data_IF_010027362401
#
_entry.id   IF_010027362401
#
_cell.length_a   1.000
_cell.length_b   1.000
_cell.length_c   1.000
_cell.angle_alpha   90.00
_cell.angle_beta   90.00
_cell.angle_gamma   90.00
#
_symmetry.space_group_name_H-M   'P 1'
#
loop_
_entity.id
_entity.type
_entity.pdbx_description
1 polymer ?
#
# COMPACT_ATOMS: atom_id res chain seq x y z
N UNK A 1 -2.82 5.31 7.90
CA UNK A 1 -3.83 6.16 7.47
C UNK A 1 -4.23 6.36 6.15
N UNK A 2 -5.28 6.33 5.69
CA UNK A 2 -6.11 6.18 4.17
C UNK A 2 -5.36 8.48 3.94
N UNK A 3 -4.91 8.31 2.33
CA UNK A 3 -4.75 9.74 2.42
C UNK A 3 -4.58 10.01 0.49
N UNK A 4 -4.64 11.13 -0.16
CA UNK A 4 -4.42 11.44 -1.62
C UNK A 4 -2.47 11.73 -1.58
N UNK A 5 -2.01 11.29 -2.99
CA UNK A 5 -0.85 12.08 -3.05
C UNK A 5 -0.55 13.12 -3.75
N UNK A 6 -1.65 14.15 -3.81
CA UNK A 6 -1.50 15.42 -4.49
C UNK A 6 -1.19 15.90 -5.58
N UNK A 7 -1.88 16.85 -6.04
CA UNK A 7 -1.98 17.28 -7.52
C UNK A 7 -0.71 17.13 -8.61
N UNK A 8 0.47 16.98 -7.46
CA UNK A 8 1.64 17.83 -8.54
C UNK A 8 2.18 16.28 -8.97
N UNK A 9 1.18 15.14 -8.93
CA UNK A 9 1.41 13.45 -9.37
C UNK A 9 0.38 13.38 -10.29
N UNK A 10 -0.44 14.56 -10.73
CA UNK A 10 -1.56 14.09 -11.83
C UNK A 10 -1.16 13.35 -13.31
N UNK A 11 -1.71 12.42 -14.10
CA UNK A 11 -3.36 11.64 -13.89
C UNK A 11 -2.96 10.41 -12.98
N UNK A 12 -1.59 10.09 -12.57
CA UNK A 12 -1.05 8.57 -12.51
C UNK A 12 0.00 8.60 -11.62
N UNK A 13 0.15 7.52 -10.88
CA UNK A 13 0.65 7.20 -10.36
C UNK A 13 1.50 5.35 -10.38
N UNK A 14 2.55 5.17 -10.13
CA UNK A 14 3.35 3.81 -10.04
C UNK A 14 3.95 3.33 -8.98
N UNK A 15 3.41 2.45 -8.44
CA UNK A 15 4.55 1.68 -6.90
C UNK A 15 4.49 0.47 -7.35
N UNK A 16 5.96 0.50 -7.03
CA UNK A 16 6.83 -1.22 -7.43
C UNK A 16 6.66 -1.82 -5.82
N UNK A 17 6.38 -2.77 -5.65
CA UNK A 17 6.07 -3.50 -4.28
C UNK A 17 7.51 -4.42 -4.12
N UNK A 18 8.16 -4.54 -3.05
CA UNK A 18 9.12 -5.26 -2.87
C UNK A 18 8.85 -6.30 -1.83
N UNK A 19 9.98 -6.75 -1.05
CA UNK A 19 9.93 -7.55 0.45
C UNK A 19 8.93 -8.54 0.37
N UNK A 20 7.76 -7.72 0.97
CA UNK A 20 6.81 -8.66 1.49
C UNK A 20 5.19 -8.35 0.86
N UNK A 21 4.16 -8.92 0.79
CA UNK A 21 3.08 -8.11 0.33
C UNK A 21 1.94 -7.31 1.78
N UNK A 22 0.75 -6.82 1.28
CA UNK A 22 0.64 -5.76 1.77
C UNK A 22 -0.83 -6.03 1.14
N UNK A 23 -2.11 -5.83 2.13
CA UNK A 23 -3.23 -5.15 1.88
C UNK A 23 -3.90 -3.51 1.42
N UNK A 24 -3.58 -3.30 0.08
CA UNK A 24 -3.88 -1.62 -0.38
C UNK A 24 -5.30 -1.43 -0.13
N UNK A 25 -5.83 -0.01 1.16
CA UNK A 25 -7.11 0.06 1.22
C UNK A 25 -7.66 0.82 0.28
N UNK A 26 -9.00 1.03 -0.17
CA UNK A 26 -9.34 2.15 -1.00
C UNK A 26 -10.56 2.70 -0.22
N UNK A 27 -10.85 4.13 -0.48
CA UNK A 27 -11.80 4.78 0.85
C UNK A 27 -12.39 5.68 -0.06
N UNK A 28 -13.80 5.99 -0.57
CA UNK A 28 -14.15 7.03 -0.86
C UNK A 28 -13.78 8.33 -0.80
N UNK A 29 -13.61 9.14 -0.77
CA UNK A 29 -13.44 10.35 -0.73
C UNK A 29 -14.95 11.10 -0.42
N UNK A 30 -15.20 11.87 0.30
CA UNK A 30 -16.54 12.41 1.05
C UNK A 30 -16.98 13.52 -0.11
N UNK A 31 -18.13 13.06 -1.09
CA UNK A 31 -18.08 14.72 -1.75
C UNK A 31 -18.68 15.33 -0.82
N UNK A 32 -17.98 16.45 -0.96
CA UNK A 32 -18.05 17.73 0.05
C UNK A 32 -19.44 18.66 -1.04
N UNK A 33 -20.58 18.26 -0.17
CA UNK A 33 -21.63 18.51 -1.07
C UNK A 33 -21.28 20.20 -1.18
N UNK A 34 -21.31 20.88 -2.53
CA UNK A 34 -21.88 22.02 -2.47
C UNK A 34 -22.73 22.85 -2.14
N UNK A 35 -22.91 23.12 -0.48
CA UNK A 35 -24.53 23.96 -0.33
C UNK A 35 -24.06 25.01 0.39
N UNK A 36 -23.89 26.05 -0.17
CA UNK A 36 -23.75 27.27 0.12
C UNK A 36 -22.22 28.11 0.55
N UNK A 37 -21.89 29.28 -0.49
CA UNK A 37 -20.80 30.33 0.03
C UNK A 37 -21.28 31.08 1.31
N UNK A 38 -20.50 30.77 2.45
CA UNK A 38 -20.32 31.67 2.82
C UNK A 38 -18.38 31.18 3.88
N UNK A 39 -18.09 32.60 3.85
CA UNK A 39 -16.31 32.72 4.40
C UNK A 39 -16.42 32.05 5.56
N UNK A 40 -15.55 31.35 6.08
CA UNK A 40 -14.48 31.52 7.40
C UNK A 40 -12.86 30.83 6.46
N UNK A 41 -12.18 31.37 6.77
CA UNK A 41 -10.91 30.76 6.86
C UNK A 41 -10.68 29.95 8.16
N UNK A 42 -10.32 28.80 7.91
CA UNK A 42 -9.57 27.80 8.45
C UNK A 42 -9.58 26.74 7.61
N UNK A 43 -7.81 26.21 7.36
CA UNK A 43 -7.28 24.68 7.80
C UNK A 43 -7.64 24.15 8.76
N UNK A 44 -9.02 23.36 8.17
CA UNK A 44 -9.44 22.53 8.66
C UNK A 44 -9.30 21.22 7.92
N UNK A 45 -8.02 20.49 8.19
CA UNK A 45 -8.15 19.20 8.19
C UNK A 45 -8.97 18.35 8.93
N UNK A 46 -10.46 17.77 7.87
CA UNK A 46 -11.87 17.34 9.00
C UNK A 46 -11.24 16.38 9.72
N UNK A 47 -10.84 16.10 10.57
CA UNK A 47 -11.13 15.06 11.57
C UNK A 47 -11.93 14.69 11.97
N UNK A 48 -12.87 14.37 10.55
CA UNK A 48 -13.40 13.49 10.68
C UNK A 48 -12.73 12.17 10.54
N UNK A 49 -12.72 11.44 12.28
CA UNK A 49 -12.44 10.42 11.94
C UNK A 49 -12.49 8.90 11.23
N UNK A 50 -11.53 8.94 10.10
CA UNK A 50 -11.17 7.97 9.25
C UNK A 50 -10.46 6.74 9.48
N UNK A 51 -10.29 6.53 11.12
CA UNK A 51 -10.70 4.93 11.26
C UNK A 51 -11.93 4.98 11.67
N UNK A 52 -13.02 5.17 11.61
CA UNK A 52 -14.30 4.53 11.62
C UNK A 52 -15.24 4.15 9.99
N UNK A 53 -14.24 4.62 9.19
CA UNK A 53 -15.04 4.21 7.59
C UNK A 53 -14.60 2.72 7.20
N UNK A 54 -14.84 1.63 6.58
CA UNK A 54 -14.57 0.64 5.88
C UNK A 54 -14.21 0.88 4.47
N UNK A 55 -13.21 0.19 4.26
CA UNK A 55 -12.82 0.48 2.73
C UNK A 55 -14.08 -0.01 1.85
N UNK A 56 -13.62 0.62 0.94
CA UNK A 56 -15.05 0.08 -0.28
C UNK A 56 -14.47 -0.86 -1.24
N UNK A 57 -12.83 -1.07 -1.21
CA UNK A 57 -12.57 -2.33 -1.60
C UNK A 57 -10.99 -1.75 -1.61
N UNK A 58 -10.04 -3.39 -1.38
CA UNK A 58 -8.99 -3.64 -1.33
C UNK A 58 -8.31 -4.14 -2.13
N UNK A 59 -6.99 -4.25 -2.30
CA UNK A 59 -5.85 -5.20 -3.18
C UNK A 59 -5.13 -5.74 -2.37
N UNK A 60 -4.79 -6.86 -2.67
CA UNK A 60 -3.40 -7.64 -2.32
C UNK A 60 -2.32 -6.78 -3.51
N UNK A 61 -1.89 -6.57 -2.91
CA UNK A 61 -0.53 -6.05 -3.49
C UNK A 61 0.95 -7.24 -2.93
N UNK A 62 1.38 -7.79 -4.46
CA UNK A 62 2.08 -9.13 -3.97
C UNK A 62 3.70 -8.33 -3.83
N UNK A 63 5.06 -9.14 -3.35
CA UNK A 63 6.34 -8.15 -3.74
C UNK A 63 6.43 -9.03 -5.20
N UNK A 64 7.40 -7.70 -5.64
CA UNK A 64 8.17 -7.91 -7.24
C UNK A 64 6.69 -7.61 -7.83
N UNK A 65 5.01 -6.78 -7.70
CA UNK A 65 4.66 -6.31 -8.43
C UNK A 65 4.57 -4.78 -8.96
N UNK A 66 4.20 -4.30 -10.07
CA UNK A 66 3.87 -2.61 -10.08
C UNK A 66 2.22 -2.96 -10.13
N UNK A 67 2.04 -2.27 -9.45
CA UNK A 67 0.34 -1.33 -8.97
C UNK A 67 0.69 0.24 -9.76
N UNK A 68 -0.40 0.20 -10.55
CA UNK A 68 -0.43 1.48 -11.52
C UNK A 68 -1.79 1.97 -11.14
N UNK A 69 -1.98 3.21 -10.47
CA UNK A 69 -3.38 3.98 -10.16
C UNK A 69 -3.83 5.39 -11.21
N UNK A 70 -5.06 5.04 -11.89
CA UNK A 70 -5.22 5.98 -12.47
C UNK A 70 -6.54 6.79 -12.32
N UNK A 71 -6.35 7.52 -12.94
CA UNK A 71 -7.97 8.91 -13.10
C UNK A 71 -8.72 8.25 -12.31
N UNK A 72 -10.00 7.88 -11.97
CA UNK A 72 -10.70 8.03 -11.47
C UNK A 72 -10.46 7.24 -9.71
N UNK A 73 -9.40 6.52 -9.90
CA UNK A 73 -8.97 5.94 -8.76
C UNK A 73 -8.11 6.79 -7.98
N UNK A 74 -7.54 7.10 -8.93
CA UNK A 74 -6.48 8.33 -8.17
C UNK A 74 -7.29 9.89 -7.50
N UNK A 75 -8.17 10.23 -8.49
CA UNK A 75 -8.89 11.28 -8.19
C UNK A 75 -10.34 11.37 -7.47
N UNK A 76 -11.07 9.55 -7.36
CA UNK A 76 -11.96 9.94 -6.43
C UNK A 76 -11.86 8.49 -5.07
N UNK A 77 -10.81 8.34 -4.72
CA UNK A 77 -10.18 7.50 -3.64
C UNK A 77 -8.87 7.91 -2.76
N UNK A 78 -8.85 7.69 -1.80
CA UNK A 78 -8.06 7.56 -0.60
C UNK A 78 -7.41 6.40 -0.31
N UNK A 79 -6.47 6.63 -0.81
CA UNK A 79 -5.55 5.10 -0.48
C UNK A 79 -4.99 4.87 1.23
N UNK A 80 -4.54 3.86 1.58
CA UNK A 80 -4.42 3.86 3.15
C UNK A 80 -3.42 1.66 3.14
N UNK A 81 -2.44 1.96 3.70
CA UNK A 81 -1.96 0.39 4.59
C UNK A 81 -2.33 0.99 5.81
N UNK A 82 -2.94 -0.17 6.52
CA UNK A 82 -3.53 -0.35 7.80
C UNK A 82 -2.33 -1.22 8.41
N UNK A 83 -1.94 -0.24 9.91
CA UNK A 83 -0.51 -0.39 10.52
C UNK A 83 -0.90 -2.09 10.94
N UNK A 84 -0.55 -3.22 10.82
CA UNK A 84 -1.02 -4.56 10.96
C UNK A 84 0.25 -5.56 10.85
N UNK A 85 0.28 -6.43 11.60
CA UNK A 85 1.57 -7.60 10.78
C UNK A 85 0.90 -9.06 10.40
N UNK A 86 -0.42 -9.07 10.32
CA UNK A 86 -1.14 -10.42 9.38
C UNK A 86 -2.16 -9.87 9.00
N UNK A 87 -2.72 -9.86 7.83
CA UNK A 87 -3.09 -10.06 6.74
C UNK A 87 -4.62 -11.16 6.87
N UNK A 88 -6.07 -11.02 6.73
CA UNK A 88 -6.90 -12.05 7.24
C UNK A 88 -7.84 -11.83 5.41
N UNK A 89 -6.76 -12.79 4.35
CA UNK A 89 -7.37 -12.49 2.97
C UNK A 89 -8.71 -13.70 3.10
N UNK A 90 -9.47 -13.96 4.02
CA UNK A 90 -10.75 -14.26 3.45
C UNK A 90 -11.74 -13.02 4.15
N UNK A 91 -11.63 -12.21 4.74
CA UNK A 91 -12.18 -11.23 5.32
C UNK A 91 -12.37 -9.63 4.17
N UNK A 92 -12.85 -9.32 4.55
CA UNK A 92 -13.25 -8.07 3.13
C UNK A 92 -13.44 -8.27 1.71
N UNK A 93 -13.56 -7.03 0.62
CA UNK A 93 -13.45 -7.27 -0.34
C UNK A 93 -12.51 -7.23 -1.27
N UNK A 94 -11.95 -7.81 -1.58
CA UNK A 94 -10.11 -7.58 -1.90
C UNK A 94 -10.43 -8.49 -3.63
N UNK A 95 -10.38 -7.57 -4.56
CA UNK A 95 -10.77 -7.66 -6.04
C UNK A 95 -10.16 -8.60 -6.66
N UNK A 96 -8.87 -8.76 -6.27
CA UNK A 96 -7.57 -9.44 -7.42
C UNK A 96 -7.03 -10.83 -7.04
N UNK A 97 -7.85 -11.26 -5.06
CA UNK A 97 -7.37 -12.70 -4.76
C UNK A 97 -8.02 -13.93 -5.52
N UNK A 98 -8.71 -13.96 -6.84
CA UNK A 98 -9.48 -14.45 -7.41
C UNK A 98 -7.93 -14.90 -8.47
N UNK A 99 -7.36 -13.48 -8.75
CA UNK A 99 -5.94 -13.82 -9.65
C UNK A 99 -4.49 -13.99 -8.95
N UNK A 100 -4.75 -13.63 -7.78
CA UNK A 100 -3.85 -13.82 -6.65
C UNK A 100 -2.78 -15.78 -6.81
N UNK A 101 -1.62 -15.49 -7.31
CA UNK A 101 -1.11 -17.04 -6.98
C UNK A 101 -1.33 -18.10 -5.80
N UNK A 102 -2.09 -19.08 -6.38
CA UNK A 102 -2.53 -20.18 -5.35
C UNK A 102 -1.89 -20.40 -4.13
N UNK A 103 -0.53 -20.16 -3.93
CA UNK A 103 0.38 -20.42 -2.96
C UNK A 103 0.08 -19.05 -1.67
N UNK A 104 -0.94 -17.68 -1.70
CA UNK A 104 -0.95 -17.22 -0.41
C UNK A 104 -2.43 -17.36 0.78
N UNK A 105 -1.47 -18.11 1.89
CA UNK A 105 -2.38 -18.33 2.90
C UNK A 105 -3.47 -17.26 3.26
N UNK A 106 -4.30 -17.98 3.90
CA UNK A 106 -5.48 -17.09 4.05
C UNK A 106 -5.15 -16.02 5.81
N UNK A 107 -4.53 -16.48 6.40
CA UNK A 107 -3.43 -15.42 6.79
C UNK A 107 -2.17 -15.33 6.86
N UNK A 108 -1.78 -14.26 6.12
CA UNK A 108 -0.83 -13.70 5.97
C UNK A 108 0.42 -12.58 6.31
N UNK A 109 1.27 -13.38 6.97
CA UNK A 109 1.86 -12.52 7.52
C UNK A 109 3.35 -11.31 6.55
N UNK A 110 2.98 -9.94 7.44
CA UNK A 110 4.09 -9.35 6.80
C UNK A 110 5.36 -9.04 7.08
N UNK A 111 6.19 -9.24 6.30
CA UNK A 111 7.88 -9.55 6.68
C UNK A 111 8.18 -7.85 6.90
N UNK A 112 7.97 -7.73 8.42
CA UNK A 112 8.96 -6.69 9.31
C UNK A 112 9.82 -6.64 9.76
N UNK A 113 10.53 -7.66 9.03
CA UNK A 113 12.51 -7.62 9.17
C UNK A 113 12.82 -7.26 7.99
N UNK A 114 14.23 -6.69 7.89
CA UNK A 114 15.33 -7.00 7.34
C UNK A 114 15.71 -8.11 7.40
N UNK A 115 15.46 -8.91 6.60
CA UNK A 115 16.35 -10.54 6.93
C UNK A 115 18.03 -9.67 6.06
N UNK A 116 18.37 -10.29 7.11
CA UNK A 116 20.37 -9.69 6.26
C UNK A 116 20.45 -10.43 5.39
N UNK A 117 20.58 -9.47 4.00
CA UNK A 117 21.37 -10.06 2.98
C UNK A 117 22.74 -11.09 3.22
N UNK A 118 22.52 -12.38 3.01
CA UNK A 118 23.81 -13.32 3.56
C UNK A 118 24.66 -13.07 2.33
N UNK A 119 25.14 -12.03 1.73
CA UNK A 119 26.16 -11.80 0.85
C UNK A 119 27.12 -12.93 1.25
N UNK A 120 27.44 -14.08 0.38
CA UNK A 120 28.13 -14.96 0.68
C UNK A 120 29.40 -13.96 0.73
N UNK A 121 30.55 -14.13 1.57
CA UNK A 121 31.73 -13.30 1.79
C UNK A 121 32.61 -14.44 1.49
N UNK A 122 32.76 -14.01 -0.30
CA UNK A 122 34.02 -15.10 -0.75
C UNK A 122 35.44 -14.36 0.12
N UNK A 123 35.64 -15.68 0.71
CA UNK A 123 37.16 -15.66 1.40
C UNK A 123 37.93 -16.00 0.34
N UNK A 124 38.57 -14.74 -0.09
CA UNK A 124 39.53 -14.36 -0.79
C UNK A 124 41.42 -15.21 -0.46
N UNK A 125 41.47 -16.68 -0.69
CA UNK A 125 42.77 -17.25 -0.05
C UNK A 125 43.97 -16.68 -1.08
N UNK A 126 44.88 -15.83 -0.47
CA UNK A 126 46.06 -15.06 -1.45
C UNK A 126 47.05 -16.54 -1.11
N UNK A 127 46.97 -17.50 -2.27
CA UNK A 127 47.89 -18.42 -2.11
C UNK A 127 49.59 -17.34 -2.54
N UNK A 128 50.61 -17.44 -1.96
CA UNK A 128 51.57 -17.01 -2.20
C UNK A 128 52.43 -18.15 -1.42
N UNK A 129 52.80 -19.62 -1.57
CA UNK A 129 54.10 -20.08 -1.89
C UNK A 129 54.66 -20.38 -3.01
N UNK A 130 55.94 -19.47 -3.38
CA UNK A 130 56.61 -19.60 -4.32
C UNK A 130 58.09 -19.70 -3.47
N UNK A 131 59.14 -20.69 -3.55
CA UNK A 131 60.00 -20.93 -3.32
C UNK A 131 61.52 -20.72 -3.73
#
# INVERSE_FOLDING_TARGET
>A
MPHTDGPAYLPTVATVSLSSHCVLEFYKIPEVSKKDDQALDSCSASDTDSRGQEPEFSLLVQPRSLLVLKEDIYSKYMHGIREITSDDLNQGNILNLPEATADVPSQAERACEFLPLLYPTSHFQTGSELK
#
